data_IF_762675160866
#
_entry.id   IF_762675160866
#
_cell.length_a   1.000
_cell.length_b   1.000
_cell.length_c   1.000
_cell.angle_alpha   90.00
_cell.angle_beta   90.00
_cell.angle_gamma   90.00
#
_symmetry.space_group_name_H-M   'P 1'
#
loop_
_entity.id
_entity.type
_entity.pdbx_description
1 polymer ?
#
# COMPACT_ATOMS: atom_id res chain seq x y z
N UNK A 1 -26.88 11.29 -2.55
CA UNK A 1 -25.80 11.72 -2.80
C UNK A 1 -24.73 10.84 -1.56
N UNK A 2 -24.76 9.58 -1.86
CA UNK A 2 -23.74 8.63 -1.73
C UNK A 2 -23.06 8.62 -2.40
N UNK A 3 -21.18 8.68 -1.98
CA UNK A 3 -19.80 8.71 -2.74
C UNK A 3 -19.42 7.45 -2.82
N UNK A 4 -19.80 6.95 -4.14
CA UNK A 4 -19.10 5.62 -4.50
C UNK A 4 -17.67 6.03 -4.92
N UNK A 5 -17.19 5.75 -3.38
CA UNK A 5 -15.90 5.34 -3.50
C UNK A 5 -15.28 3.68 -3.74
N UNK A 6 -15.67 3.41 -4.86
CA UNK A 6 -15.20 2.17 -5.55
C UNK A 6 -13.22 1.61 -5.10
N UNK A 7 -12.50 1.21 -4.67
CA UNK A 7 -11.69 0.58 -4.95
C UNK A 7 -11.23 0.90 -5.98
N UNK A 8 -10.41 2.37 -6.74
CA UNK A 8 -9.61 1.92 -7.83
C UNK A 8 -8.81 1.24 -7.98
N UNK A 9 -9.01 0.18 -9.15
CA UNK A 9 -8.50 -0.85 -10.08
C UNK A 9 -7.12 -0.40 -9.37
N UNK A 10 -5.97 -1.16 -8.87
CA UNK A 10 -4.36 -1.47 -8.67
C UNK A 10 -4.36 -0.69 -10.27
N UNK A 11 -3.83 0.58 -10.04
CA UNK A 11 -3.12 1.62 -11.05
C UNK A 11 -2.30 0.38 -12.47
N UNK A 12 -2.47 0.82 -13.73
CA UNK A 12 -1.75 0.17 -14.59
C UNK A 12 -0.43 0.18 -14.13
N UNK A 13 0.13 -1.33 -14.27
CA UNK A 13 2.12 -1.60 -13.71
C UNK A 13 3.16 -0.04 -14.77
N UNK A 14 3.08 0.57 -13.71
CA UNK A 14 4.00 2.13 -14.14
C UNK A 14 5.39 1.56 -14.43
N UNK A 15 6.12 1.61 -15.66
CA UNK A 15 7.25 0.99 -15.76
C UNK A 15 8.21 1.07 -14.82
N UNK A 16 8.27 0.12 -13.98
CA UNK A 16 9.29 0.10 -12.91
C UNK A 16 10.69 1.64 -13.24
N UNK A 17 10.79 2.22 -13.29
CA UNK A 17 11.58 3.22 -13.08
C UNK A 17 13.18 2.66 -12.95
N UNK A 18 14.02 3.08 -13.42
CA UNK A 18 15.67 2.45 -13.19
C UNK A 18 16.05 3.18 -11.70
N UNK A 19 16.77 2.42 -10.99
CA UNK A 19 16.91 2.79 -9.41
C UNK A 19 17.60 3.62 -9.38
N UNK A 20 18.70 4.70 -10.31
CA UNK A 20 19.52 5.29 -10.29
C UNK A 20 18.37 6.81 -10.55
N UNK A 21 17.08 6.79 -11.08
CA UNK A 21 15.98 7.81 -11.43
C UNK A 21 15.63 7.85 -10.21
N UNK A 22 15.19 6.64 -9.20
CA UNK A 22 14.37 6.71 -8.05
C UNK A 22 15.42 7.48 -7.01
N UNK A 23 16.58 6.82 -7.20
CA UNK A 23 17.26 7.38 -5.94
C UNK A 23 17.89 9.21 -6.15
N UNK A 24 17.50 9.94 -7.26
CA UNK A 24 18.03 10.71 -7.59
C UNK A 24 16.77 11.97 -7.22
N UNK A 25 16.00 11.59 -7.33
CA UNK A 25 14.51 12.32 -7.42
C UNK A 25 13.99 11.79 -5.32
N UNK A 26 14.96 11.03 -4.67
CA UNK A 26 14.42 11.25 -3.69
C UNK A 26 15.72 11.97 -2.46
N UNK A 27 16.89 11.81 -3.51
CA UNK A 27 17.94 12.92 -2.66
C UNK A 27 17.45 14.10 -2.75
N UNK A 28 17.06 14.57 -4.42
CA UNK A 28 16.33 16.04 -4.59
C UNK A 28 15.56 16.68 -2.98
N UNK A 29 14.74 15.55 -2.43
CA UNK A 29 14.09 16.16 -1.40
C UNK A 29 14.38 15.93 -0.17
N UNK A 30 15.22 14.55 0.00
CA UNK A 30 16.20 13.96 1.15
C UNK A 30 17.10 14.28 1.38
N UNK A 31 18.08 14.70 0.49
CA UNK A 31 19.51 14.26 0.62
C UNK A 31 19.68 12.57 0.20
N UNK A 32 21.54 12.83 0.24
CA UNK A 32 21.88 11.53 0.39
C UNK A 32 21.88 10.16 1.39
N UNK A 33 21.28 10.94 2.18
CA UNK A 33 20.85 10.25 3.48
C UNK A 33 19.23 9.74 3.74
N UNK A 34 18.60 8.67 3.35
CA UNK A 34 17.64 8.55 3.45
C UNK A 34 16.87 7.88 5.32
N UNK A 35 15.70 8.52 5.58
CA UNK A 35 15.40 7.86 6.70
C UNK A 35 14.94 6.24 6.64
N UNK A 36 15.55 5.52 7.53
CA UNK A 36 15.06 4.39 7.85
C UNK A 36 13.82 3.84 8.34
N UNK A 37 13.14 3.05 7.73
CA UNK A 37 11.88 2.59 8.03
C UNK A 37 11.67 1.48 8.85
N UNK A 38 11.29 1.59 10.03
CA UNK A 38 10.85 0.68 11.27
C UNK A 38 10.29 -0.54 11.23
N UNK A 39 10.77 -1.74 11.46
CA UNK A 39 10.25 -2.78 11.11
C UNK A 39 8.77 -3.06 11.22
N UNK A 40 7.98 -2.43 11.86
CA UNK A 40 6.20 -2.68 12.19
C UNK A 40 5.46 -1.67 11.01
N UNK A 41 6.38 -0.48 10.29
CA UNK A 41 5.95 0.37 9.16
C UNK A 41 5.48 -0.98 7.87
N UNK A 42 6.62 -1.61 8.28
CA UNK A 42 6.89 -2.92 6.54
C UNK A 42 5.47 -3.51 6.83
N UNK A 43 4.45 -3.62 5.65
CA UNK A 43 3.62 -4.35 5.60
C UNK A 43 4.22 -5.54 4.60
N UNK A 44 4.71 -6.70 5.48
CA UNK A 44 5.63 -7.86 4.85
C UNK A 44 4.54 -9.00 3.89
N UNK A 45 2.95 -8.44 3.44
CA UNK A 45 2.68 -9.05 3.29
C UNK A 45 1.72 -8.47 1.62
N UNK A 46 2.39 -7.81 1.09
CA UNK A 46 2.62 -7.45 -0.12
C UNK A 46 2.34 -8.76 -1.13
N UNK A 47 3.53 -9.21 -1.38
CA UNK A 47 3.53 -10.11 -1.83
C UNK A 47 2.81 -11.85 -1.97
N UNK A 48 1.50 -11.30 -1.01
CA UNK A 48 0.69 -12.94 -1.14
C UNK A 48 -0.80 -12.40 -0.73
N UNK A 49 -1.45 -13.96 -1.16
CA UNK A 49 -2.75 -13.68 -1.81
C UNK A 49 -3.46 -13.37 0.07
N UNK A 50 -4.34 -12.37 -0.43
CA UNK A 50 -5.35 -11.97 0.87
C UNK A 50 -4.48 -11.85 2.18
N UNK A 51 -3.79 -10.84 2.80
CA UNK A 51 -3.10 -10.97 3.84
C UNK A 51 -4.24 -11.67 5.53
N UNK A 52 -3.08 -12.38 5.97
CA UNK A 52 -3.75 -12.62 7.57
C UNK A 52 -4.95 -11.48 8.13
N UNK A 53 -3.91 -10.33 8.28
CA UNK A 53 -4.98 -9.00 8.65
C UNK A 53 -6.24 -9.04 7.81
N UNK A 54 -6.24 -8.90 6.59
CA UNK A 54 -7.57 -8.83 5.60
C UNK A 54 -8.81 -10.09 6.08
N UNK A 55 -8.00 -10.87 6.20
CA UNK A 55 -9.09 -12.07 6.76
C UNK A 55 -9.81 -11.39 8.24
N UNK A 56 -8.73 -11.78 8.82
CA UNK A 56 -9.39 -11.12 10.34
C UNK A 56 -10.50 -9.88 10.31
N UNK A 57 -9.76 -9.03 9.61
CA UNK A 57 -10.76 -7.83 9.47
C UNK A 57 -11.86 -8.14 8.98
N UNK A 58 -11.87 -8.83 7.83
CA UNK A 58 -13.63 -9.37 7.21
C UNK A 58 -14.13 -10.29 7.98
N UNK A 59 -13.72 -10.79 8.67
CA UNK A 59 -14.02 -11.90 9.95
C UNK A 59 -15.54 -11.02 10.64
N UNK A 60 -14.45 -9.57 11.16
CA UNK A 60 -14.91 -8.55 12.00
C UNK A 60 -16.22 -8.20 11.51
N UNK A 61 -16.52 -8.23 10.34
CA UNK A 61 -18.01 -7.46 9.90
C UNK A 61 -19.49 -8.00 10.72
N UNK A 62 -19.90 -6.81 11.39
CA UNK A 62 -21.20 -7.38 11.90
C UNK A 62 -22.14 -7.69 10.76
N UNK A 63 -23.33 -8.76 11.67
CA UNK A 63 -24.15 -10.10 10.83
C UNK A 63 -25.37 -8.90 9.93
N UNK A 64 -25.39 -7.17 10.29
CA UNK A 64 -26.27 -6.35 9.71
C UNK A 64 -25.65 -5.05 8.76
N UNK A 65 -24.38 -5.77 8.43
CA UNK A 65 -23.58 -4.99 7.16
C UNK A 65 -23.71 -5.59 6.38
N UNK A 66 -24.88 -5.91 5.73
CA UNK A 66 -25.01 -6.10 4.46
C UNK A 66 -26.65 -6.75 4.35
N UNK A 67 -27.58 -5.16 4.71
CA UNK A 67 -28.80 -5.07 4.14
C UNK A 67 -29.43 -5.21 2.38
#
# INVERSE_FOLDING_TARGET
>A
MAEDTSPEAAEPDEPEEPEWKRKQRLARIFGDVLPETTSDERDSSAESEESASDRWLKSQVPPHHGG
#
